data_IF_834192963604
#
_entry.id   IF_834192963604
#
_cell.length_a   1.000
_cell.length_b   1.000
_cell.length_c   1.000
_cell.angle_alpha   90.00
_cell.angle_beta   90.00
_cell.angle_gamma   90.00
#
_symmetry.space_group_name_H-M   'P 1'
#
loop_
_entity.id
_entity.type
_entity.pdbx_description
1 polymer ?
#
# COMPACT_ATOMS: atom_id res chain seq x y z
N UNK A 1 16.85 15.30 19.38
CA UNK A 1 16.50 13.85 19.37
C UNK A 1 15.38 13.81 19.69
N UNK A 2 14.69 13.47 18.37
CA UNK A 2 13.41 12.92 18.61
C UNK A 2 13.15 11.42 18.70
N UNK A 3 11.95 11.06 19.81
CA UNK A 3 11.76 9.89 20.12
C UNK A 3 11.51 9.33 18.69
N UNK A 4 12.59 8.20 18.74
CA UNK A 4 11.93 6.99 17.94
C UNK A 4 10.85 6.60 17.30
N UNK A 5 10.08 6.04 18.21
CA UNK A 5 8.66 6.02 18.00
C UNK A 5 7.61 6.97 17.67
N UNK A 6 8.44 8.32 16.98
CA UNK A 6 7.81 9.06 16.57
C UNK A 6 7.53 9.22 14.85
N UNK A 7 8.97 8.70 14.60
CA UNK A 7 8.99 8.85 12.71
C UNK A 7 7.57 8.00 11.91
N UNK A 8 6.98 6.85 12.01
CA UNK A 8 6.28 6.39 11.86
C UNK A 8 4.73 7.17 12.24
N UNK A 9 4.91 8.12 13.25
CA UNK A 9 3.82 9.10 13.38
C UNK A 9 4.02 10.21 13.22
N UNK A 10 4.86 10.69 12.73
CA UNK A 10 4.66 11.94 11.96
C UNK A 10 6.03 12.22 10.27
N UNK A 11 5.47 10.88 10.03
CA UNK A 11 5.17 11.31 8.50
C UNK A 11 3.78 11.61 8.16
N UNK A 12 4.13 13.17 8.02
CA UNK A 12 3.83 14.17 7.66
C UNK A 12 4.06 14.37 5.76
N UNK A 13 3.94 13.32 5.57
CA UNK A 13 3.76 13.25 3.91
C UNK A 13 2.58 14.13 3.26
N UNK A 14 3.19 15.34 2.29
CA UNK A 14 1.79 16.00 1.45
C UNK A 14 1.08 15.48 0.32
N UNK A 15 1.96 13.65 0.18
CA UNK A 15 1.87 12.94 -0.60
C UNK A 15 0.77 12.20 -0.74
N UNK A 16 -0.71 12.14 -1.16
CA UNK A 16 -1.87 11.33 -1.39
C UNK A 16 -1.52 10.15 -1.76
N UNK A 17 -0.62 9.45 -2.28
CA UNK A 17 -0.41 8.18 -3.02
C UNK A 17 1.12 7.92 -2.47
N UNK A 18 0.95 6.53 -1.68
CA UNK A 18 2.04 5.60 -1.03
C UNK A 18 2.04 4.50 -1.52
N UNK A 19 2.86 4.38 -1.93
CA UNK A 19 3.23 2.69 -2.75
C UNK A 19 4.13 2.15 -1.45
N UNK A 20 3.81 0.74 -1.10
CA UNK A 20 4.59 0.06 -0.58
C UNK A 20 4.69 -1.09 -0.70
N UNK A 21 6.00 -1.12 -0.50
CA UNK A 21 6.71 -2.35 -1.44
C UNK A 21 7.50 -3.41 -0.97
N UNK A 22 7.60 -4.15 -0.83
CA UNK A 22 9.42 -5.27 -1.01
C UNK A 22 8.87 -6.59 -0.56
N UNK A 23 9.65 -7.42 -0.13
CA UNK A 23 9.58 -9.29 -0.52
C UNK A 23 8.41 -9.47 0.35
N UNK A 24 7.93 -10.85 0.31
CA UNK A 24 7.14 -11.56 1.08
C UNK A 24 7.71 -11.31 2.78
N UNK A 25 6.66 -11.37 3.45
CA UNK A 25 6.71 -11.62 4.96
C UNK A 25 7.38 -10.06 5.34
N UNK A 26 7.74 -9.04 4.95
CA UNK A 26 8.38 -8.07 5.10
C UNK A 26 7.13 -7.18 6.24
N UNK A 27 6.23 -7.30 5.94
CA UNK A 27 5.09 -6.89 6.84
C UNK A 27 4.54 -5.80 5.97
N UNK A 28 4.67 -6.01 5.00
CA UNK A 28 3.56 -4.62 4.13
C UNK A 28 2.01 -4.32 4.59
N UNK A 29 1.89 -4.85 4.65
CA UNK A 29 0.10 -4.71 4.86
C UNK A 29 -0.18 -4.77 6.31
N UNK A 30 0.75 -4.96 7.43
CA UNK A 30 1.48 -4.72 8.92
C UNK A 30 1.35 -3.10 8.89
N UNK A 31 2.28 -2.70 8.38
CA UNK A 31 2.30 -1.16 7.61
C UNK A 31 1.36 -0.39 7.56
N UNK A 32 0.52 -0.76 6.77
CA UNK A 32 -0.38 0.15 6.03
C UNK A 32 -1.64 -0.14 6.58
N UNK A 33 -2.00 -0.91 7.58
CA UNK A 33 -2.54 -0.79 9.14
C UNK A 33 -2.22 0.14 9.84
N UNK A 34 -0.74 0.07 10.45
CA UNK A 34 -0.34 1.42 11.29
C UNK A 34 -1.13 2.80 10.47
N UNK A 35 -0.28 3.30 9.10
CA UNK A 35 -0.40 4.22 8.97
C UNK A 35 -2.49 4.33 8.80
N UNK A 36 -3.50 3.88 8.57
CA UNK A 36 -4.70 4.15 8.53
C UNK A 36 -5.12 4.38 9.71
N UNK A 37 -4.31 3.21 10.67
CA UNK A 37 -4.47 3.37 12.13
C UNK A 37 -4.44 4.98 12.68
N UNK A 38 -3.20 5.49 12.34
CA UNK A 38 -2.58 6.74 12.54
C UNK A 38 -3.58 7.84 11.94
N UNK A 39 -3.82 8.11 10.68
CA UNK A 39 -4.72 8.70 10.32
C UNK A 39 -6.04 8.60 10.70
N UNK A 40 -6.82 7.40 11.15
CA UNK A 40 -8.01 7.74 11.87
C UNK A 40 -7.84 7.98 12.61
N UNK A 41 -6.86 8.41 13.78
CA UNK A 41 -6.50 8.84 14.85
C UNK A 41 -6.50 9.91 15.03
N UNK A 42 -5.67 10.92 14.18
CA UNK A 42 -5.86 12.39 13.95
C UNK A 42 -7.11 12.64 13.31
N UNK A 43 -8.36 11.93 12.49
CA UNK A 43 -9.07 12.37 12.42
C UNK A 43 -10.61 12.58 13.23
N UNK A 44 -9.72 12.59 14.94
CA UNK A 44 -10.98 11.96 15.77
C UNK A 44 -11.96 10.84 15.57
N UNK A 45 -11.09 9.97 14.56
CA UNK A 45 -12.37 8.72 14.15
C UNK A 45 -13.03 9.03 13.13
N UNK A 46 -13.44 10.10 12.39
CA UNK A 46 -13.95 10.81 11.59
C UNK A 46 -14.07 9.83 10.46
N UNK A 47 -13.28 9.40 9.64
CA UNK A 47 -12.67 8.77 8.66
C UNK A 47 -12.64 7.55 7.98
N UNK A 48 -12.84 7.12 7.20
CA UNK A 48 -13.33 5.76 6.77
C UNK A 48 -12.15 5.41 5.65
N UNK A 49 -11.90 4.22 5.80
CA UNK A 49 -10.68 3.78 4.77
C UNK A 49 -11.64 2.60 3.79
N UNK A 50 -11.68 2.40 2.71
CA UNK A 50 -11.78 1.20 1.58
C UNK A 50 -10.60 0.50 1.60
N UNK A 51 -10.70 -0.53 1.68
CA UNK A 51 -9.64 -1.89 1.71
C UNK A 51 -9.99 -2.84 0.31
N UNK A 52 -9.41 -3.09 -0.81
CA UNK A 52 -9.27 -3.13 -1.66
C UNK A 52 -8.42 -4.59 -1.40
N UNK A 53 -9.18 -5.99 -1.38
CA UNK A 53 -9.01 -7.42 -1.69
C UNK A 53 -8.27 -7.81 -2.99
N UNK A 54 -7.00 -6.89 -3.56
CA UNK A 54 -6.81 -7.43 -4.33
C UNK A 54 -5.64 -8.47 -5.14
N UNK A 55 -5.69 -9.65 -4.08
CA UNK A 55 -5.52 -10.87 -3.91
C UNK A 55 -5.20 -11.34 -2.85
N UNK A 56 -4.85 -10.56 -1.54
CA UNK A 56 -4.84 -11.02 -0.49
C UNK A 56 -6.18 -10.39 0.39
N UNK A 57 -6.57 -10.77 1.37
CA UNK A 57 -7.43 -10.64 2.42
C UNK A 57 -7.07 -9.89 3.89
N UNK A 58 -8.22 -9.22 4.19
CA UNK A 58 -8.22 -8.06 5.02
C UNK A 58 -7.80 -8.62 6.35
N UNK A 59 -7.02 -8.59 7.01
CA UNK A 59 -6.18 -9.53 7.88
C UNK A 59 -6.70 -8.93 8.84
N UNK A 60 -8.03 -9.93 9.60
CA UNK A 60 -8.34 -9.07 10.95
C UNK A 60 -7.64 -9.45 11.93
N UNK A 61 -7.37 -10.75 11.79
CA UNK A 61 -6.65 -11.41 13.12
C UNK A 61 -5.56 -10.14 13.30
N UNK A 62 -4.67 -9.91 12.53
CA UNK A 62 -3.47 -8.76 12.74
C UNK A 62 -4.04 -7.60 13.24
N UNK A 63 -5.00 -7.18 13.14
CA UNK A 63 -5.49 -5.69 13.35
C UNK A 63 -5.70 -6.57 14.82
N UNK A 64 -6.71 -7.05 15.21
CA UNK A 64 -6.71 -7.51 16.67
C UNK A 64 -5.67 -7.59 17.09
N UNK A 65 -4.64 -8.56 17.18
CA UNK A 65 -3.30 -8.56 17.94
C UNK A 65 -2.77 -7.51 18.03
N UNK A 66 -2.76 -6.73 17.01
CA UNK A 66 -1.87 -5.01 17.06
C UNK A 66 -2.44 -3.98 17.81
N UNK A 67 -3.69 -4.17 18.41
CA UNK A 67 -4.58 -3.08 18.63
C UNK A 67 -5.40 -3.81 19.79
N UNK A 68 -4.85 -5.01 20.49
CA UNK A 68 -5.39 -5.77 21.61
C UNK A 68 -5.37 -4.60 23.17
N UNK A 69 -4.25 -4.01 23.48
CA UNK A 69 -4.71 -3.07 24.58
C UNK A 69 -5.35 -1.41 23.83
N UNK A 70 -5.04 -1.36 22.90
CA UNK A 70 -6.11 -0.19 22.87
C UNK A 70 -7.66 -0.47 22.00
N UNK A 71 -8.89 -0.91 23.06
CA UNK A 71 -9.83 -0.88 22.45
C UNK A 71 -10.82 0.16 21.97
N UNK A 72 -10.08 1.00 21.94
CA UNK A 72 -10.96 2.40 20.87
C UNK A 72 -10.46 2.60 19.43
N UNK A 73 -8.97 2.44 19.26
CA UNK A 73 -8.56 2.20 17.98
C UNK A 73 -8.79 1.13 17.09
N UNK A 74 -8.96 0.06 18.13
CA UNK A 74 -9.51 -1.46 17.33
C UNK A 74 -11.04 -1.16 17.16
N UNK A 75 -12.10 -1.21 18.16
CA UNK A 75 -13.59 -0.81 17.47
C UNK A 75 -13.43 0.01 16.21
N UNK A 76 -12.65 1.26 15.85
CA UNK A 76 -13.07 2.16 15.14
C UNK A 76 -12.17 1.67 13.59
N UNK A 77 -11.25 1.02 13.79
CA UNK A 77 -10.80 0.88 13.05
C UNK A 77 -11.24 -0.57 12.17
N UNK A 78 -12.00 -1.69 12.87
CA UNK A 78 -13.13 -2.77 12.68
C UNK A 78 -14.62 -2.27 11.62
N UNK A 79 -14.90 -0.80 12.32
CA UNK A 79 -15.82 -0.36 11.93
C UNK A 79 -15.35 0.68 10.77
N UNK A 80 -14.84 1.37 10.73
CA UNK A 80 -14.64 2.21 9.57
C UNK A 80 -13.94 1.60 8.32
N UNK A 81 -13.02 0.76 8.50
CA UNK A 81 -12.61 -0.25 7.44
C UNK A 81 -13.51 -0.82 7.15
N UNK A 82 -13.91 -0.51 5.37
CA UNK A 82 -14.50 -1.30 4.66
C UNK A 82 -13.84 -2.33 3.45
N UNK A 83 -14.55 -3.15 3.91
CA UNK A 83 -14.03 -4.13 3.06
C UNK A 83 -14.44 -4.30 1.67
N UNK A 84 -13.92 -4.37 0.68
CA UNK A 84 -14.16 -4.25 -0.85
C UNK A 84 -13.25 -5.06 -1.80
N UNK A 85 -13.46 -6.26 -2.65
CA UNK A 85 -15.21 -7.00 -2.49
C UNK A 85 -15.18 -7.81 -1.27
N UNK A 86 -16.03 -8.59 -0.80
CA UNK A 86 -16.34 -9.61 0.39
C UNK A 86 -15.23 -10.97 -0.19
N UNK A 87 -15.21 -10.66 -1.28
CA UNK A 87 -13.96 -12.22 -1.26
C UNK A 87 -12.93 -11.42 -1.88
N UNK A 88 -11.82 -12.33 -2.13
CA UNK A 88 -10.43 -11.80 -3.03
C UNK A 88 -11.15 -11.70 -4.24
N UNK A 89 -9.96 -10.93 -4.91
CA UNK A 89 -10.19 -10.59 -6.62
C UNK A 89 -9.08 -11.75 -6.90
N UNK A 90 -9.72 -12.48 -7.79
CA UNK A 90 -8.55 -13.78 -8.20
C UNK A 90 -8.09 -13.63 -9.80
N UNK A 91 -8.35 -12.58 -10.05
CA UNK A 91 -7.49 -12.55 -11.62
C UNK A 91 -7.59 -11.02 -12.30
N UNK A 92 -6.90 -10.51 -13.42
CA UNK A 92 -6.69 -9.56 -14.00
C UNK A 92 -7.71 -8.76 -14.16
N UNK A 93 -8.98 -9.22 -14.77
CA UNK A 93 -9.77 -8.74 -15.88
C UNK A 93 -10.83 -7.70 -14.30
N UNK A 94 -10.89 -8.96 -13.01
CA UNK A 94 -11.75 -7.90 -11.95
C UNK A 94 -11.03 -7.04 -11.50
N UNK A 95 -10.42 -7.22 -10.97
CA UNK A 95 -8.94 -6.25 -10.62
C UNK A 95 -9.09 -4.70 -11.91
N UNK A 96 -9.01 -4.73 -12.73
CA UNK A 96 -9.35 -3.66 -13.41
C UNK A 96 -10.68 -2.65 -13.31
N UNK A 97 -11.62 -4.18 -13.72
CA UNK A 97 -13.27 -3.69 -13.62
C UNK A 97 -13.81 -2.93 -11.51
N UNK A 98 -12.77 -3.54 -10.69
CA UNK A 98 -13.20 -2.89 -9.41
C UNK A 98 -12.50 -1.83 -9.15
N UNK A 99 -10.82 -1.73 -9.95
CA UNK A 99 -10.79 -0.28 -9.74
C UNK A 99 -11.11 0.64 -10.74
N UNK A 100 -11.67 0.78 -12.39
CA UNK A 100 -12.71 1.41 -12.74
C UNK A 100 -13.49 1.90 -12.05
N UNK A 101 -14.52 0.94 -11.70
CA UNK A 101 -15.24 1.13 -10.57
C UNK A 101 -14.95 2.78 -9.84
N UNK A 102 -14.40 2.23 -9.53
CA UNK A 102 -13.80 3.35 -8.08
C UNK A 102 -12.99 4.86 -8.66
N UNK A 103 -12.26 4.37 -9.81
CA UNK A 103 -12.10 5.97 -11.20
C UNK A 103 -13.44 6.87 -10.57
N UNK A 104 -14.61 6.51 -11.33
CA UNK A 104 -15.85 7.00 -11.82
C UNK A 104 -16.41 7.58 -10.46
N UNK A 105 -15.82 7.61 -8.98
CA UNK A 105 -16.62 8.16 -7.76
C UNK A 105 -17.06 9.57 -7.91
N UNK A 106 -18.17 10.07 -8.16
CA UNK A 106 -19.10 11.01 -7.88
C UNK A 106 -19.94 10.47 -6.72
N UNK A 107 -20.75 9.22 -6.79
CA UNK A 107 -21.49 9.17 -5.93
C UNK A 107 -21.66 7.54 -5.19
N UNK A 108 -20.61 6.54 -5.60
CA UNK A 108 -20.23 5.28 -5.18
C UNK A 108 -19.54 5.33 -4.02
N UNK A 109 -18.76 6.16 -3.12
CA UNK A 109 -17.94 5.76 -2.28
C UNK A 109 -18.94 6.32 -0.76
N UNK A 110 -18.77 5.56 0.25
CA UNK A 110 -19.02 5.58 1.44
C UNK A 110 -18.95 7.36 1.75
N UNK A 111 -19.55 7.79 2.71
CA UNK A 111 -19.08 8.87 2.84
C UNK A 111 -18.34 9.19 4.17
N UNK A 112 -17.19 10.28 4.07
CA UNK A 112 -16.55 10.69 4.62
C UNK A 112 -14.58 9.22 4.45
N UNK A 113 -15.08 8.65 3.36
CA UNK A 113 -14.14 8.15 3.11
C UNK A 113 -12.75 8.75 2.69
N UNK A 114 -11.78 8.44 3.14
CA UNK A 114 -10.51 9.61 3.19
C UNK A 114 -9.03 8.73 2.57
N UNK A 115 -9.09 7.27 2.62
CA UNK A 115 -8.53 6.36 2.40
C UNK A 115 -8.37 5.13 1.48
N UNK A 116 -7.80 5.11 0.74
CA UNK A 116 -8.21 3.81 -0.54
C UNK A 116 -6.91 2.78 -0.17
N UNK A 117 -6.91 1.41 0.25
CA UNK A 117 -5.74 0.70 0.51
C UNK A 117 -6.35 -0.39 -0.60
N UNK A 118 -5.40 -0.76 -1.61
CA UNK A 118 -5.19 -1.96 -2.55
C UNK A 118 -4.31 -3.13 -2.22
N UNK A 119 -4.49 -4.23 -1.22
CA UNK A 119 -3.59 -5.00 -1.21
C UNK A 119 -4.17 -6.54 -2.18
N UNK A 120 -3.28 -7.25 -2.91
CA UNK A 120 -2.03 -6.46 -3.88
C UNK A 120 -2.38 -5.97 -4.87
N UNK A 121 -1.95 -4.73 -5.35
CA UNK A 121 -2.02 -4.26 -6.78
C UNK A 121 -1.52 -4.85 -8.01
N UNK A 122 -0.26 -5.28 -8.02
CA UNK A 122 0.72 -6.19 -8.68
C UNK A 122 0.18 -7.73 -8.82
N UNK A 123 -0.22 -7.96 -8.17
CA UNK A 123 -0.22 -9.90 -7.92
C UNK A 123 -1.02 -10.60 -9.08
N UNK A 124 -2.25 -10.08 -9.40
CA UNK A 124 -2.83 -10.60 -10.49
C UNK A 124 -2.34 -9.91 -11.75
N UNK A 125 -2.11 -8.41 -12.06
CA UNK A 125 -1.02 -8.03 -13.39
C UNK A 125 0.21 -8.80 -13.46
N UNK A 126 0.95 -9.44 -12.82
CA UNK A 126 2.12 -10.31 -13.09
C UNK A 126 1.65 -11.62 -13.10
N UNK A 127 0.94 -12.35 -12.58
CA UNK A 127 0.38 -13.42 -13.10
C UNK A 127 -0.43 -13.42 -14.44
N UNK A 128 -0.82 -12.34 -14.87
CA UNK A 128 -1.28 -12.16 -16.39
C UNK A 128 -0.48 -12.01 -16.93
N UNK A 129 0.68 -11.16 -16.76
CA UNK A 129 1.44 -10.63 -18.15
C UNK A 129 2.78 -12.47 -18.21
N UNK A 130 2.55 -13.15 -16.86
CA UNK A 130 3.13 -14.55 -17.10
C UNK A 130 2.44 -15.55 -18.73
N UNK A 131 1.19 -15.14 -18.94
CA UNK A 131 0.42 -15.94 -20.18
C UNK A 131 0.97 -15.20 -21.37
N UNK A 132 1.95 -14.38 -21.49
CA UNK A 132 1.98 -13.47 -22.12
C UNK A 132 4.11 -13.50 -22.72
N UNK A 133 4.28 -14.13 -24.15
CA UNK A 133 5.77 -14.59 -24.21
C UNK A 133 6.58 -12.83 -24.58
N UNK A 134 5.75 -12.14 -25.51
CA UNK A 134 6.32 -11.10 -26.04
C UNK A 134 6.60 -9.90 -24.78
N UNK A 135 7.51 -9.42 -24.98
CA UNK A 135 7.60 -8.29 -24.16
C UNK A 135 7.18 -6.96 -24.95
N UNK A 136 6.75 -7.19 -26.06
CA UNK A 136 6.09 -5.87 -26.40
C UNK A 136 4.31 -6.49 -25.52
N UNK A 137 3.60 -7.18 -26.01
CA UNK A 137 2.46 -7.25 -25.71
C UNK A 137 2.63 -7.35 -23.93
N UNK A 138 3.51 -7.52 -23.23
CA UNK A 138 4.05 -7.23 -21.82
C UNK A 138 3.60 -5.61 -21.53
N UNK A 139 4.46 -4.98 -22.28
CA UNK A 139 4.92 -3.53 -22.05
C UNK A 139 3.34 -3.01 -22.81
N UNK A 140 2.17 -3.18 -23.63
CA UNK A 140 1.28 -2.41 -24.42
C UNK A 140 0.40 -2.86 -22.69
N UNK A 141 0.30 -3.76 -21.85
CA UNK A 141 -0.52 -4.37 -21.29
C UNK A 141 0.06 -3.57 -20.16
N UNK A 142 0.89 -3.22 -19.73
CA UNK A 142 1.54 -2.42 -17.99
C UNK A 142 1.05 -1.01 -18.86
N UNK A 143 1.27 -0.47 -19.58
CA UNK A 143 0.65 0.83 -20.14
C UNK A 143 -0.26 1.04 -19.86
N UNK A 144 -1.24 -0.32 -20.41
CA UNK A 144 -2.83 -0.23 -20.49
C UNK A 144 -3.49 -0.31 -19.34
N UNK A 145 -2.77 -0.58 -18.43
CA UNK A 145 -2.98 -0.63 -16.84
C UNK A 145 -3.20 0.49 -16.18
N UNK A 146 -1.89 0.96 -16.51
CA UNK A 146 -1.20 2.35 -15.77
C UNK A 146 -2.56 3.39 -16.60
N UNK A 147 -2.33 3.61 -17.68
CA UNK A 147 -3.21 5.05 -18.28
C UNK A 147 -4.39 4.59 -18.06
N UNK A 148 -5.21 3.65 -18.10
CA UNK A 148 -7.37 3.56 -18.25
C UNK A 148 -7.41 2.83 -16.47
N UNK A 149 -6.22 2.55 -15.94
CA UNK A 149 -7.26 1.84 -14.85
C UNK A 149 -6.12 2.71 -13.49
N UNK A 150 -5.22 2.66 -13.25
CA UNK A 150 -4.71 3.60 -12.44
C UNK A 150 -4.53 4.83 -12.09
N UNK A 151 -4.01 6.11 -13.09
CA UNK A 151 -4.11 6.94 -13.42
C UNK A 151 -5.38 7.77 -13.60
N UNK A 152 -6.79 7.28 -13.65
CA UNK A 152 -8.27 7.75 -13.47
C UNK A 152 -8.60 7.59 -11.70
N UNK A 153 -8.08 6.42 -11.15
CA UNK A 153 -8.62 6.79 -9.74
C UNK A 153 -7.46 7.13 -9.56
N UNK A 154 -6.40 7.55 -10.00
CA UNK A 154 -4.96 8.36 -8.66
C UNK A 154 -5.81 10.30 -9.33
N UNK A 155 -6.45 10.51 -10.39
CA UNK A 155 -7.11 11.67 -10.87
C UNK A 155 -8.54 11.70 -9.81
N UNK A 156 -9.25 11.13 -9.65
CA UNK A 156 -10.54 10.77 -8.63
C UNK A 156 -10.42 10.92 -7.30
N UNK A 157 -9.24 10.30 -6.94
CA UNK A 157 -9.16 10.43 -5.59
C UNK A 157 -8.26 11.56 -4.96
N UNK A 158 -7.52 12.62 -5.84
CA UNK A 158 -6.83 13.50 -5.90
C UNK A 158 -8.28 14.77 -5.71
N UNK A 159 -8.90 14.59 -6.49
CA UNK A 159 -9.89 15.62 -6.77
C UNK A 159 -10.95 15.62 -5.39
N UNK A 160 -11.31 14.29 -5.17
CA UNK A 160 -11.67 13.99 -3.45
C UNK A 160 -10.77 14.40 -2.06
N UNK A 161 -9.81 14.36 -2.38
CA UNK A 161 -8.66 14.34 -1.51
C UNK A 161 -8.58 13.31 -0.94
N UNK A 162 -8.95 12.27 -1.65
CA UNK A 162 -8.49 10.79 -0.94
C UNK A 162 -6.94 10.06 -0.70
N UNK A 163 -6.86 9.57 -0.26
CA UNK A 163 -5.04 9.10 0.06
C UNK A 163 -5.56 7.63 -0.77
N UNK A 164 -4.64 7.17 -1.48
CA UNK A 164 -4.28 6.28 -1.99
C UNK A 164 -2.88 5.29 -1.02
N UNK A 165 -3.13 4.48 -0.85
CA UNK A 165 -2.05 3.40 -0.48
C UNK A 165 -1.99 2.36 -1.34
N UNK A 166 -0.81 2.35 -2.13
CA UNK A 166 -1.17 0.84 -3.16
C UNK A 166 0.34 -0.12 -2.34
N UNK A 167 -0.28 -1.45 -2.38
CA UNK A 167 0.58 -2.44 -1.91
C UNK A 167 0.86 -3.43 -3.04
N UNK A 168 2.41 -3.12 -3.40
CA UNK A 168 3.21 -3.85 -4.23
C UNK A 168 4.04 -5.22 -4.06
N UNK A 169 4.00 -5.95 -5.08
CA UNK A 169 5.10 -7.08 -4.86
C UNK A 169 6.47 -6.42 -5.15
N UNK A 170 7.60 -6.96 -4.73
CA UNK A 170 9.07 -6.51 -5.57
C UNK A 170 9.45 -7.35 -6.28
N UNK A 171 10.42 -6.63 -7.27
CA UNK A 171 11.19 -7.80 -8.49
C UNK A 171 12.11 -7.23 -8.07
N UNK A 172 13.34 -8.20 -8.32
CA UNK A 172 14.65 -8.37 -8.51
C UNK A 172 15.17 -7.53 -10.03
N UNK A 173 15.66 -6.83 -9.66
CA UNK A 173 16.58 -6.46 -10.94
C UNK A 173 18.15 -6.45 -11.32
N UNK A 174 18.22 -6.95 -12.24
CA UNK A 174 19.89 -7.68 -12.19
C UNK A 174 20.69 -7.06 -12.41
N UNK A 175 20.08 -5.76 -13.35
CA UNK A 175 21.17 -4.43 -13.84
C UNK A 175 21.77 -3.50 -12.29
N UNK A 176 20.85 -3.55 -11.50
CA UNK A 176 21.11 -2.42 -10.44
C UNK A 176 21.09 -3.78 -9.20
N UNK A 177 21.39 -4.85 -9.23
CA UNK A 177 21.00 -6.13 -8.07
C UNK A 177 20.58 -5.39 -7.12
N UNK A 178 19.20 -5.06 -7.21
CA UNK A 178 18.45 -4.68 -6.51
C UNK A 178 16.68 -4.50 -6.50
N UNK A 179 16.39 -5.11 -5.23
CA UNK A 179 15.12 -5.42 -5.03
C UNK A 179 14.50 -3.99 -5.82
N UNK A 180 13.47 -3.92 -6.34
CA UNK A 180 12.65 -3.00 -7.07
C UNK A 180 11.18 -2.93 -6.47
N UNK A 181 10.20 -2.46 -6.22
CA UNK A 181 8.59 -2.39 -6.89
C UNK A 181 8.47 -3.26 -8.46
N UNK A 182 7.53 -4.16 -8.16
CA UNK A 182 7.13 -4.23 -9.37
C UNK A 182 6.49 -3.38 -10.20
N UNK A 183 6.97 -3.14 -11.40
CA UNK A 183 6.60 -2.10 -12.48
C UNK A 183 7.40 -0.78 -12.33
N UNK A 184 8.08 -0.56 -11.64
CA UNK A 184 9.07 0.53 -10.94
C UNK A 184 8.75 1.84 -11.79
N UNK A 185 8.88 1.24 -13.20
CA UNK A 185 8.96 2.73 -14.09
C UNK A 185 7.86 3.44 -14.75
N UNK A 186 6.60 2.65 -14.43
CA UNK A 186 5.19 3.06 -14.82
C UNK A 186 4.68 4.26 -13.39
N UNK A 187 5.25 3.25 -12.21
CA UNK A 187 4.92 4.31 -10.79
C UNK A 187 6.00 5.52 -10.90
N UNK A 188 7.35 5.46 -11.29
CA UNK A 188 8.00 6.21 -11.16
C UNK A 188 7.38 7.63 -12.07
N UNK A 189 6.48 7.25 -12.47
CA UNK A 189 6.02 8.76 -13.13
C UNK A 189 5.29 9.19 -12.37
N UNK A 190 4.59 9.18 -11.36
CA UNK A 190 3.76 9.78 -10.52
C UNK A 190 4.72 10.37 -9.45
N UNK A 191 4.37 11.47 -8.73
CA UNK A 191 4.59 11.72 -7.40
C UNK A 191 4.60 10.89 -5.88
N UNK A 192 5.24 10.07 -5.77
CA UNK A 192 4.34 9.30 -4.82
C UNK A 192 5.58 9.26 -3.87
N UNK A 193 4.66 8.97 -2.52
CA UNK A 193 5.68 8.37 -1.11
C UNK A 193 5.95 7.20 -1.31
N UNK A 194 7.25 6.82 -1.84
CA UNK A 194 7.92 5.19 -1.16
C UNK A 194 7.92 4.69 -0.36
N UNK A 195 7.52 3.80 0.27
CA UNK A 195 8.09 2.75 1.19
C UNK A 195 8.68 1.58 1.00
N UNK A 196 9.87 1.49 1.32
CA UNK A 196 10.33 0.08 0.82
C UNK A 196 10.62 -0.97 2.30
N UNK A 197 10.46 -2.50 2.08
CA UNK A 197 10.54 -3.13 3.39
C UNK A 197 11.71 -4.30 2.61
N UNK A 198 13.18 -4.18 3.09
CA UNK A 198 14.08 -5.39 2.43
C UNK A 198 14.25 -5.92 3.96
N UNK A 199 14.65 -7.01 3.82
CA UNK A 199 15.69 -8.32 4.21
C UNK A 199 17.21 -7.69 4.25
N UNK A 200 17.58 -7.07 5.38
CA UNK A 200 19.25 -7.11 5.42
C UNK A 200 19.68 -8.93 5.53
N UNK A 201 19.87 -9.02 4.72
CA UNK A 201 20.74 -10.52 4.15
C UNK A 201 22.15 -10.87 5.11
N UNK A 202 23.19 -9.11 4.65
CA UNK A 202 24.14 -9.81 5.48
C UNK A 202 24.49 -9.39 6.58
N UNK A 203 23.00 -8.90 7.26
CA UNK A 203 23.35 -7.90 8.80
C UNK A 203 22.57 -8.83 9.71
N UNK A 204 22.46 -10.48 9.70
CA UNK A 204 21.94 -11.33 10.54
C UNK A 204 20.46 -10.56 10.64
N UNK A 205 19.22 -11.10 9.45
CA UNK A 205 18.25 -10.66 10.17
C UNK A 205 17.78 -9.15 11.10
N UNK A 206 18.50 -8.27 10.26
CA UNK A 206 17.99 -7.00 10.70
C UNK A 206 17.13 -6.53 9.61
N UNK A 207 15.65 -5.72 9.76
CA UNK A 207 14.90 -5.63 8.47
C UNK A 207 14.79 -4.14 8.63
N UNK A 208 15.27 -3.50 7.34
CA UNK A 208 15.30 -2.09 6.80
C UNK A 208 14.04 -1.48 6.21
N UNK A 209 13.53 -0.56 6.57
CA UNK A 209 12.60 0.00 6.08
C UNK A 209 13.20 1.23 5.51
N UNK A 210 12.86 2.02 4.07
CA UNK A 210 13.34 2.74 3.17
C UNK A 210 12.22 3.84 3.07
N UNK A 211 12.16 4.95 3.06
CA UNK A 211 10.92 6.04 3.16
C UNK A 211 11.99 6.32 1.76
N UNK A 212 11.56 7.09 0.78
CA UNK A 212 11.98 8.05 -0.44
C UNK A 212 10.36 8.30 -1.08
N UNK A 213 10.88 10.01 -0.86
CA UNK A 213 10.74 10.85 -1.91
C UNK A 213 11.10 11.58 -3.34
N UNK A 214 10.51 12.56 -3.89
CA UNK A 214 11.69 13.17 -5.32
C UNK A 214 12.51 13.67 -4.62
N UNK A 215 12.64 13.80 -3.26
CA UNK A 215 13.66 14.79 -2.55
C UNK A 215 14.69 14.60 -1.69
N UNK A 216 14.12 13.58 -1.00
CA UNK A 216 14.97 12.84 0.02
C UNK A 216 14.51 11.50 0.20
N UNK A 217 15.43 10.74 0.77
CA UNK A 217 15.59 9.36 1.25
C UNK A 217 16.39 8.62 2.61
N UNK A 218 15.42 8.48 3.35
CA UNK A 218 15.66 7.92 4.54
C UNK A 218 15.63 6.42 5.01
N UNK A 219 16.65 5.48 5.48
CA UNK A 219 16.45 4.60 5.97
C UNK A 219 16.71 4.50 7.18
N UNK A 220 16.04 3.39 8.00
CA UNK A 220 15.72 2.84 9.14
C UNK A 220 16.03 1.15 9.45
N UNK A 221 16.41 0.57 10.51
CA UNK A 221 15.80 -0.44 10.77
C UNK A 221 14.74 -0.79 11.58
N UNK A 222 14.45 -1.97 11.24
CA UNK A 222 12.70 -2.14 12.18
C UNK A 222 12.71 -3.34 12.06
N UNK A 223 11.72 -4.09 13.40
CA UNK A 223 11.20 -5.38 13.65
C UNK A 223 9.93 -4.94 13.33
N UNK A 224 9.12 -6.43 13.43
CA UNK A 224 7.88 -6.96 13.31
C UNK A 224 7.83 -7.22 15.00
N UNK A 225 6.55 -6.42 15.57
CA UNK A 225 6.10 -6.81 16.78
C UNK A 225 4.64 -7.08 16.76
N UNK A 226 4.26 -7.68 17.69
CA UNK A 226 2.91 -7.77 18.05
C UNK A 226 2.41 -6.99 17.48
N UNK A 227 2.43 -5.51 18.18
CA UNK A 227 2.06 -3.97 17.83
C UNK A 227 2.18 -3.24 16.56
N UNK A 228 2.81 -4.23 16.05
CA UNK A 228 3.13 -3.96 14.57
C UNK A 228 4.94 -3.75 14.44
N UNK A 229 5.12 -2.86 13.20
CA UNK A 229 6.45 -2.35 12.94
C UNK A 229 6.86 -1.32 14.06
N UNK A 230 8.32 -1.47 14.23
CA UNK A 230 8.74 -0.54 15.68
C UNK A 230 9.91 -0.38 14.41
N UNK A 231 10.49 0.85 14.77
CA UNK A 231 11.90 1.82 14.61
C UNK A 231 12.48 1.35 15.69
N UNK A 232 14.36 1.05 15.43
CA UNK A 232 14.69 0.73 16.50
C UNK A 232 16.29 1.52 16.14
N UNK A 233 16.81 1.68 15.08
CA UNK A 233 18.19 2.64 14.48
C UNK A 233 17.79 3.17 13.30
#
# INVERSE_FOLDING_TARGET
MVAKDNVLKNIEEPYNIWNIYGESGTGKTTLAIQFISNIIRKSNYTHKCLWIQASERFPKKRVQTMFQNDKQILRNLLTNTLIYPKSIILSYKHLCQTIFYLSNLEESLPSNTKIIVIDNISHNLRHFLHQFEKIADKVQILDDFFDNIILPLIFACERNRIKIIFIHEATYNPKSNETEMFNNNLFSRIEAFNIELKYDIFKRKKNAIVFEDPTSKLSYNYEILEKGISIID
#
